data_IF_356401566590
#
_entry.id   IF_356401566590
#
_cell.length_a   1.000
_cell.length_b   1.000
_cell.length_c   1.000
_cell.angle_alpha   90.00
_cell.angle_beta   90.00
_cell.angle_gamma   90.00
#
_symmetry.space_group_name_H-M   'P 1'
#
loop_
_entity.id
_entity.type
_entity.pdbx_description
1 polymer ?
#
# COMPACT_ATOMS: atom_id res chain seq x y z
N UNK A 1 -2.40 -15.91 -1.79
CA UNK A 1 -2.28 -14.81 -2.57
C UNK A 1 -3.49 -13.78 -2.58
N UNK A 2 -4.36 -14.20 -1.59
CA UNK A 2 -5.74 -13.70 -0.96
C UNK A 2 -5.41 -12.01 -1.09
N UNK A 3 -4.63 -11.67 -0.41
CA UNK A 3 -3.98 -9.89 -0.59
C UNK A 3 -3.96 -9.42 -2.21
N UNK A 4 -3.08 -9.90 -2.70
CA UNK A 4 -2.86 -10.27 -4.39
C UNK A 4 -4.29 -10.00 -4.82
N UNK A 5 -5.64 -10.34 -4.17
CA UNK A 5 -6.70 -11.10 -4.97
C UNK A 5 -7.30 -9.43 -4.40
N UNK A 6 -7.33 -9.36 -3.14
CA UNK A 6 -7.99 -8.49 -2.98
C UNK A 6 -7.85 -6.91 -2.95
N UNK A 7 -6.89 -7.08 -4.07
CA UNK A 7 -5.74 -5.73 -5.06
C UNK A 7 -6.79 -5.44 -6.00
N UNK A 8 -7.36 -6.90 -6.06
CA UNK A 8 -8.09 -6.84 -7.38
C UNK A 8 -8.96 -5.68 -7.41
N UNK A 9 -9.20 -5.04 -8.96
CA UNK A 9 -10.43 -4.22 -9.40
C UNK A 9 -12.24 -4.96 -8.74
N UNK A 10 -11.94 -6.23 -8.66
CA UNK A 10 -13.40 -7.10 -8.74
C UNK A 10 -13.73 -6.88 -6.67
N UNK A 11 -13.08 -6.92 -5.87
CA UNK A 11 -13.11 -6.99 -4.51
C UNK A 11 -13.35 -5.21 -4.36
N UNK A 12 -12.61 -4.14 -4.68
CA UNK A 12 -13.15 -3.04 -4.41
C UNK A 12 -14.21 -2.32 -4.71
N UNK A 13 -14.71 -3.00 -6.35
CA UNK A 13 -16.07 -2.96 -7.19
C UNK A 13 -17.32 -3.61 -5.55
N UNK A 14 -16.83 -4.78 -5.29
CA UNK A 14 -17.88 -5.94 -3.99
C UNK A 14 -17.91 -4.52 -2.85
N UNK A 15 -16.59 -4.27 -2.79
CA UNK A 15 -16.86 -3.05 -1.58
C UNK A 15 -17.58 -2.45 -1.53
N UNK A 16 -17.83 -1.64 -3.01
CA UNK A 16 -18.70 -0.55 -3.03
C UNK A 16 -20.52 -0.68 -2.70
N UNK A 17 -20.51 -2.25 -2.74
CA UNK A 17 -21.94 -2.42 -2.43
C UNK A 17 -22.08 -3.02 -1.30
N UNK A 18 -20.95 -2.87 -0.27
CA UNK A 18 -20.79 -3.83 0.66
C UNK A 18 -21.58 -2.70 1.85
N UNK A 19 -21.71 -3.54 2.85
CA UNK A 19 -21.85 -2.69 4.25
C UNK A 19 -20.65 -2.70 5.41
N UNK A 20 -19.94 -1.60 5.19
CA UNK A 20 -18.32 -1.81 6.38
C UNK A 20 -18.38 -1.76 7.44
N UNK A 21 -19.86 -2.28 8.34
CA UNK A 21 -20.02 -2.47 9.62
C UNK A 21 -20.75 -3.50 10.07
N UNK A 22 -21.07 -4.44 8.75
CA UNK A 22 -21.77 -5.60 9.33
C UNK A 22 -20.68 -6.57 10.18
N UNK A 23 -19.42 -6.69 9.32
CA UNK A 23 -18.64 -7.70 10.08
C UNK A 23 -17.72 -6.81 11.21
N UNK A 24 -17.32 -7.00 12.11
CA UNK A 24 -16.17 -6.49 13.42
C UNK A 24 -14.44 -7.27 13.21
N UNK A 25 -14.01 -6.79 12.06
CA UNK A 25 -12.72 -7.11 11.78
C UNK A 25 -11.39 -6.73 12.21
N UNK A 26 -10.63 -7.37 12.61
CA UNK A 26 -9.27 -6.64 13.35
C UNK A 26 -8.67 -6.12 12.79
N UNK A 27 -8.13 -5.00 13.44
CA UNK A 27 -7.20 -3.97 13.26
C UNK A 27 -6.09 -4.38 13.22
N UNK A 28 -4.95 -5.63 13.37
CA UNK A 28 -3.73 -6.19 14.05
C UNK A 28 -2.80 -4.59 13.79
N UNK A 29 -1.91 -5.22 15.12
CA UNK A 29 -1.15 -4.12 15.85
C UNK A 29 -1.44 -2.37 15.63
N UNK A 30 -2.24 -2.17 15.39
CA UNK A 30 -2.79 -0.53 15.43
C UNK A 30 -2.64 -0.31 17.09
N UNK A 31 -2.87 -1.10 17.76
CA UNK A 31 -2.91 -0.75 19.52
C UNK A 31 -1.40 -1.24 20.19
N UNK A 32 -0.16 -1.28 19.30
CA UNK A 32 1.45 -1.46 19.30
C UNK A 32 1.71 -0.38 19.27
N UNK A 33 3.11 0.29 20.18
CA UNK A 33 3.78 0.91 19.51
C UNK A 33 4.43 0.52 18.41
N UNK A 34 5.39 1.34 17.69
CA UNK A 34 6.03 1.30 16.78
C UNK A 34 5.34 1.30 15.42
N UNK A 35 5.66 1.05 14.11
CA UNK A 35 5.69 1.14 12.73
C UNK A 35 5.12 0.07 12.31
N UNK A 36 5.34 -1.43 12.29
CA UNK A 36 5.04 -2.91 12.02
C UNK A 36 3.99 -2.78 12.19
N UNK A 37 3.40 -3.73 10.59
CA UNK A 37 1.72 -3.79 10.73
C UNK A 37 2.03 -5.22 10.04
N UNK A 38 0.72 -5.96 10.23
CA UNK A 38 0.28 -7.36 9.97
C UNK A 38 -0.86 -7.28 9.97
N UNK A 39 -1.10 -8.40 8.61
CA UNK A 39 -2.32 -8.56 8.17
C UNK A 39 -3.01 -10.03 8.15
N UNK A 40 -2.04 -10.67 8.81
CA UNK A 40 -2.25 -12.19 9.05
C UNK A 40 -3.54 -12.77 10.13
N UNK A 41 -3.54 -12.22 10.98
CA UNK A 41 -4.57 -11.80 12.16
C UNK A 41 -5.83 -11.84 11.31
N UNK A 42 -6.20 -10.50 10.46
CA UNK A 42 -7.13 -10.16 9.39
C UNK A 42 -7.87 -11.16 8.40
N UNK A 43 -6.51 -11.48 7.58
CA UNK A 43 -7.00 -12.73 6.90
C UNK A 43 -7.45 -13.68 7.64
N UNK A 44 -7.56 -14.45 8.56
CA UNK A 44 -7.80 -15.54 9.86
C UNK A 44 -9.45 -15.11 9.50
N UNK A 45 -9.64 -13.95 10.28
CA UNK A 45 -10.98 -13.46 10.44
C UNK A 45 -11.72 -13.12 9.50
N UNK A 46 -11.11 -13.19 8.33
CA UNK A 46 -12.09 -13.27 7.07
C UNK A 46 -12.36 -14.32 6.45
N UNK A 47 -11.32 -15.44 6.45
CA UNK A 47 -11.69 -16.64 6.48
C UNK A 47 -12.33 -17.39 7.28
N UNK A 48 -12.63 -17.05 8.24
CA UNK A 48 -13.58 -17.27 9.59
C UNK A 48 -15.06 -16.88 9.44
N UNK A 49 -15.01 -15.66 8.80
CA UNK A 49 -16.58 -15.29 8.43
C UNK A 49 -17.01 -15.86 7.14
N UNK A 50 -16.22 -15.72 5.98
CA UNK A 50 -16.86 -16.82 4.70
C UNK A 50 -17.13 -18.19 5.52
N UNK A 51 -16.13 -19.37 5.93
CA UNK A 51 -16.53 -20.24 6.21
C UNK A 51 -18.30 -20.40 7.07
N UNK A 52 -18.29 -19.25 7.98
CA UNK A 52 -19.19 -19.56 9.27
C UNK A 52 -20.48 -18.69 8.12
N UNK A 53 -20.49 -17.67 7.36
CA UNK A 53 -21.64 -17.55 6.57
C UNK A 53 -22.13 -18.24 5.35
N UNK A 54 -21.50 -19.13 4.84
CA UNK A 54 -21.50 -20.07 3.96
C UNK A 54 -22.95 -21.06 4.52
N UNK A 55 -23.78 -20.94 3.48
CA UNK A 55 -24.39 -22.16 3.37
C UNK A 55 -24.42 -23.35 2.55
N UNK A 56 -24.04 -24.38 2.44
CA UNK A 56 -23.64 -25.19 1.61
C UNK A 56 -22.79 -25.15 0.54
N UNK A 57 -21.75 -24.13 1.30
CA UNK A 57 -20.40 -23.78 0.64
C UNK A 57 -20.19 -22.34 -0.33
N UNK A 58 -21.79 -22.30 -0.29
CA UNK A 58 -22.16 -20.84 -1.26
C UNK A 58 -22.11 -19.62 -0.11
N UNK A 59 -21.43 -18.45 -0.55
CA UNK A 59 -21.99 -17.53 -0.08
C UNK A 59 -22.93 -16.29 -1.02
N UNK A 60 -24.24 -15.73 0.22
CA UNK A 60 -24.56 -15.15 -0.68
C UNK A 60 -23.94 -13.72 -1.33
N UNK A 61 -24.58 -13.22 -2.55
CA UNK A 61 -23.76 -12.14 -2.98
C UNK A 61 -23.34 -10.71 -2.25
N UNK A 62 -24.97 -10.11 -1.28
CA UNK A 62 -24.48 -9.31 -0.46
C UNK A 62 -23.72 -9.94 0.69
N UNK A 63 -23.56 -11.00 0.89
CA UNK A 63 -22.39 -11.22 2.41
C UNK A 63 -21.11 -11.24 1.57
N UNK A 64 -20.85 -11.10 0.60
CA UNK A 64 -19.42 -11.49 -0.43
C UNK A 64 -19.13 -9.70 -0.22
N UNK A 65 -20.17 -9.19 -0.31
CA UNK A 65 -19.99 -7.54 -0.79
C UNK A 65 -19.67 -7.12 0.93
N UNK A 66 -20.58 -7.19 1.75
CA UNK A 66 -20.27 -6.68 3.22
C UNK A 66 -18.79 -7.38 3.63
N UNK A 67 -18.49 -8.46 3.73
CA UNK A 67 -17.07 -8.92 3.71
C UNK A 67 -16.19 -8.25 3.17
N UNK A 68 -16.25 -7.77 2.38
CA UNK A 68 -15.12 -7.64 0.59
C UNK A 68 -14.70 -5.75 1.48
N UNK A 69 -16.09 -5.50 2.10
CA UNK A 69 -16.35 -3.55 2.58
C UNK A 69 -15.88 -3.90 3.93
N UNK A 70 -15.62 -4.74 5.12
CA UNK A 70 -15.19 -4.39 6.15
C UNK A 70 -14.25 -4.81 6.02
N UNK A 71 -13.78 -6.21 5.01
CA UNK A 71 -11.96 -6.33 4.83
C UNK A 71 -11.26 -4.75 4.28
N UNK A 72 -11.38 -4.03 3.44
CA UNK A 72 -11.26 -3.14 2.68
C UNK A 72 -11.30 -1.69 3.76
N UNK A 73 -12.42 -1.76 4.58
CA UNK A 73 -11.92 -0.67 5.72
C UNK A 73 -10.83 -0.98 6.53
N UNK A 74 -10.93 -2.59 6.97
CA UNK A 74 -9.70 -2.82 8.02
C UNK A 74 -8.37 -2.52 7.54
N UNK A 75 -8.60 -3.02 6.19
CA UNK A 75 -6.82 -2.74 5.86
C UNK A 75 -6.57 -1.33 5.49
N UNK A 76 -7.58 -0.38 4.92
CA UNK A 76 -7.41 1.37 4.95
C UNK A 76 -6.89 1.59 6.09
N UNK A 77 -7.79 1.30 7.43
CA UNK A 77 -7.73 2.00 8.87
C UNK A 77 -6.61 1.15 9.00
N UNK A 78 -5.54 0.09 9.48
CA UNK A 78 -4.52 -0.07 9.56
C UNK A 78 -3.29 0.76 8.92
N UNK A 79 -3.38 0.96 8.17
CA UNK A 79 -2.45 1.59 7.12
C UNK A 79 -2.69 2.88 7.23
N UNK A 80 -3.56 3.53 7.20
CA UNK A 80 -3.66 5.02 7.71
C UNK A 80 -3.29 5.23 9.08
N UNK A 81 -3.66 4.64 9.50
CA UNK A 81 -3.53 4.76 11.46
C UNK A 81 -1.51 4.59 11.43
N UNK A 82 -0.97 3.82 10.80
CA UNK A 82 1.00 3.07 10.97
C UNK A 82 1.40 4.31 10.04
N UNK A 83 0.84 5.27 9.05
CA UNK A 83 1.12 6.13 8.05
C UNK A 83 1.15 7.57 8.88
N UNK A 84 -0.01 7.61 9.28
CA UNK A 84 0.00 8.92 10.46
C UNK A 84 0.82 8.92 11.84
N UNK A 85 1.46 7.81 12.11
CA UNK A 85 1.98 7.70 13.39
C UNK A 85 3.03 7.61 12.80
N UNK A 86 3.98 7.33 11.52
CA UNK A 86 5.10 7.53 10.77
C UNK A 86 5.24 9.23 10.87
N UNK A 87 4.17 9.64 10.15
CA UNK A 87 4.56 11.00 10.22
C UNK A 87 4.46 11.98 11.44
N UNK A 88 4.04 11.13 12.42
CA UNK A 88 4.13 12.11 13.68
C UNK A 88 5.25 11.90 14.77
N UNK A 89 6.01 10.96 14.43
CA UNK A 89 7.26 10.09 14.69
C UNK A 89 8.47 10.89 13.99
N UNK A 90 8.47 10.98 13.04
CA UNK A 90 9.55 11.47 11.85
C UNK A 90 9.04 13.00 11.89
N UNK A 91 8.33 13.90 12.05
CA UNK A 91 7.91 15.21 12.17
C UNK A 91 7.40 15.58 10.04
N UNK A 92 7.91 14.78 9.59
CA UNK A 92 7.37 14.78 7.99
C UNK A 92 5.87 15.17 7.40
N UNK A 93 5.87 16.14 6.91
CA UNK A 93 4.82 16.41 6.53
C UNK A 93 3.93 15.32 5.05
N UNK A 94 5.37 15.08 4.18
CA UNK A 94 5.16 14.57 3.24
C UNK A 94 4.76 13.22 3.28
N UNK A 95 3.86 12.38 2.17
CA UNK A 95 3.26 11.03 2.50
C UNK A 95 4.11 10.27 1.05
N UNK A 96 4.12 9.54 0.68
CA UNK A 96 4.59 8.78 -0.83
C UNK A 96 3.80 7.46 -0.35
N UNK A 97 3.13 6.67 -1.19
CA UNK A 97 2.15 5.77 -1.18
C UNK A 97 2.52 4.86 -3.10
N UNK A 98 3.41 3.82 -2.62
CA UNK A 98 3.42 3.22 -4.23
C UNK A 98 2.91 1.48 -3.63
N UNK A 99 3.71 1.07 -5.03
CA UNK A 99 2.97 -0.26 -5.24
C UNK A 99 1.15 -0.14 -5.50
N UNK A 100 0.56 -1.63 -5.96
CA UNK A 100 -0.38 -2.23 -6.00
C UNK A 100 -1.96 -1.80 -5.14
N UNK A 101 -1.34 -1.74 -3.77
CA UNK A 101 -2.31 -1.11 -2.52
C UNK A 101 -2.26 0.17 -2.55
N UNK A 102 -1.80 1.06 -3.49
CA UNK A 102 -1.89 2.64 -3.55
C UNK A 102 -2.74 2.77 -4.63
N UNK A 103 -3.37 2.00 -5.39
CA UNK A 103 -4.67 1.95 -6.42
C UNK A 103 -5.73 1.91 -5.75
N UNK A 104 -5.99 1.78 -4.74
CA UNK A 104 -7.17 1.55 -3.95
C UNK A 104 -7.79 3.15 -3.68
N UNK A 105 -9.01 3.12 -3.89
CA UNK A 105 -9.69 4.72 -3.90
C UNK A 105 -9.25 5.47 -2.65
N UNK A 106 -10.54 4.39 -1.55
CA UNK A 106 -10.65 4.77 -0.55
C UNK A 106 -9.58 5.05 0.93
N UNK A 107 -8.27 4.30 0.64
CA UNK A 107 -7.07 4.39 1.10
C UNK A 107 -6.72 5.56 0.88
N UNK A 108 -6.32 6.31 -0.73
CA UNK A 108 -6.12 7.67 -1.22
C UNK A 108 -7.17 8.31 -0.88
N UNK A 109 -8.72 8.54 -0.51
CA UNK A 109 -9.24 9.02 0.30
C UNK A 109 -8.55 9.44 1.82
N UNK A 110 -8.83 8.61 2.12
CA UNK A 110 -8.87 8.61 3.69
C UNK A 110 -6.87 8.65 4.28
N UNK A 111 -6.06 8.80 3.44
CA UNK A 111 -4.64 9.01 3.81
C UNK A 111 -4.67 10.62 3.47
N UNK A 112 -5.26 11.68 2.15
CA UNK A 112 -5.32 12.87 1.86
C UNK A 112 -5.87 13.58 2.82
N UNK A 113 -7.22 12.82 3.19
CA UNK A 113 -7.75 13.42 4.30
C UNK A 113 -7.15 13.55 5.50
N UNK A 114 -6.56 12.71 5.70
CA UNK A 114 -5.91 12.61 7.32
C UNK A 114 -4.26 13.72 7.23
N UNK A 115 -3.74 13.61 6.11
CA UNK A 115 -2.24 14.06 5.71
C UNK A 115 -2.74 16.09 5.74
N UNK A 116 -3.88 16.03 5.14
CA UNK A 116 -4.32 17.42 4.90
C UNK A 116 -5.02 17.82 6.94
N UNK A 117 -4.99 17.16 7.77
CA UNK A 117 -5.36 17.44 8.78
C UNK A 117 -4.02 17.83 9.80
N UNK A 118 -2.77 17.74 9.22
CA UNK A 118 -1.68 17.79 10.03
C UNK A 118 -0.79 18.51 9.53
N UNK A 119 -1.19 19.25 8.19
CA UNK A 119 -0.95 20.44 7.28
C UNK A 119 -0.10 20.04 6.29
N UNK A 120 0.24 18.43 5.74
CA UNK A 120 1.01 17.86 4.65
C UNK A 120 0.27 17.21 3.69
N UNK A 121 0.67 16.63 2.65
CA UNK A 121 0.67 16.16 1.15
C UNK A 121 1.17 14.91 1.39
N UNK A 122 0.15 13.90 0.73
CA UNK A 122 0.02 12.38 -0.14
C UNK A 122 0.31 12.84 -1.27
N UNK A 123 1.44 11.54 -1.77
CA UNK A 123 1.56 11.71 -3.43
C UNK A 123 1.61 10.17 -4.10
N UNK A 124 1.05 9.73 -4.58
CA UNK A 124 0.74 8.37 -5.58
C UNK A 124 0.90 8.52 -6.50
N UNK A 125 1.72 7.18 -6.96
CA UNK A 125 1.96 7.30 -8.66
C UNK A 125 0.65 7.20 -9.67
N UNK A 126 0.72 7.75 -10.78
CA UNK A 126 -0.89 7.10 -11.57
C UNK A 126 -0.97 6.07 -11.38
N UNK A 127 -2.35 5.44 -11.62
CA UNK A 127 -3.02 4.05 -11.31
C UNK A 127 -2.07 3.33 -12.55
N UNK A 128 -1.82 3.26 -13.64
CA UNK A 128 -1.47 2.58 -14.55
C UNK A 128 -0.14 2.23 -14.03
N UNK A 129 0.96 3.09 -13.23
CA UNK A 129 1.96 2.63 -12.46
C UNK A 129 2.06 1.92 -11.16
N UNK A 130 0.82 1.77 -10.60
CA UNK A 130 0.84 1.65 -9.22
C UNK A 130 0.95 -0.18 -8.87
N UNK A 131 1.07 -1.00 -10.06
CA UNK A 131 1.72 -2.48 -10.98
C UNK A 131 2.57 -2.59 -10.62
N UNK A 132 3.77 -3.71 -10.78
CA UNK A 132 4.91 -3.97 -11.50
C UNK A 132 4.97 -3.74 -13.03
N UNK A 133 5.87 -2.66 -13.48
CA UNK A 133 5.82 -2.36 -14.76
C UNK A 133 7.27 -1.95 -15.32
N UNK A 134 7.33 -1.98 -16.41
CA UNK A 134 8.85 -2.23 -16.95
C UNK A 134 9.49 -0.58 -17.23
N UNK A 135 8.22 0.13 -16.79
CA UNK A 135 8.72 1.68 -16.71
C UNK A 135 9.36 2.10 -15.46
N UNK A 136 8.70 1.77 -14.16
CA UNK A 136 9.73 1.80 -13.39
C UNK A 136 11.14 1.50 -13.50
N UNK A 137 11.39 0.13 -13.71
CA UNK A 137 12.84 -0.40 -13.25
C UNK A 137 13.36 0.45 -14.67
N UNK A 138 12.99 0.98 -15.64
CA UNK A 138 13.73 1.79 -16.54
C UNK A 138 14.37 3.03 -16.53
N UNK A 139 13.14 3.27 -15.45
CA UNK A 139 13.39 5.16 -14.78
C UNK A 139 14.36 4.50 -13.70
N UNK A 140 14.79 4.00 -13.10
CA UNK A 140 15.35 4.21 -11.97
C UNK A 140 16.64 3.56 -12.58
N UNK A 141 17.05 2.53 -13.64
CA UNK A 141 18.17 2.50 -14.30
C UNK A 141 18.76 3.60 -14.50
N UNK A 142 17.99 4.00 -15.19
CA UNK A 142 18.41 5.75 -16.39
C UNK A 142 18.54 6.78 -15.04
N UNK A 143 18.10 6.90 -13.84
CA UNK A 143 18.63 7.79 -12.83
C UNK A 143 20.27 7.43 -12.26
N UNK A 144 20.27 6.20 -11.98
CA UNK A 144 21.36 5.12 -11.88
C UNK A 144 22.43 5.81 -12.55
N UNK A 145 22.28 5.24 -14.23
CA UNK A 145 23.38 5.63 -14.93
C UNK A 145 23.59 7.04 -15.57
N UNK A 146 22.49 8.62 -15.12
CA UNK A 146 22.84 9.69 -15.05
C UNK A 146 24.05 9.90 -14.01
N UNK A 147 23.47 9.14 -12.78
CA UNK A 147 24.62 9.96 -11.54
C UNK A 147 25.62 8.68 -11.71
N UNK A 148 26.17 8.12 -12.93
CA UNK A 148 27.76 7.38 -13.31
C UNK A 148 27.72 5.77 -12.86
N UNK A 149 26.44 5.26 -12.37
CA UNK A 149 26.31 3.79 -11.61
C UNK A 149 26.31 2.92 -12.86
N UNK A 150 27.40 1.76 -12.93
CA UNK A 150 27.52 1.08 -13.94
C UNK A 150 28.02 -0.38 -13.04
N UNK A 151 27.36 -1.47 -13.78
CA UNK A 151 27.95 -2.21 -13.23
C UNK A 151 28.80 -3.32 -14.88
N UNK A 152 29.24 -4.45 -14.54
CA UNK A 152 29.93 -4.87 -15.86
C UNK A 152 28.62 -5.80 -16.20
N UNK A 153 29.23 -7.02 -16.90
CA UNK A 153 27.90 -7.56 -17.95
C UNK A 153 27.47 -8.95 -17.07
N UNK A 154 28.47 -9.36 -16.14
CA UNK A 154 28.48 -10.46 -15.01
C UNK A 154 27.59 -9.67 -13.43
N UNK A 155 26.31 -10.63 -13.89
CA UNK A 155 25.13 -10.07 -12.98
C UNK A 155 24.57 -11.37 -12.21
N UNK A 156 24.82 -10.83 -11.05
CA UNK A 156 23.76 -11.82 -9.96
C UNK A 156 22.37 -11.74 -9.73
N UNK A 157 21.58 -12.43 -9.96
CA UNK A 157 20.06 -12.39 -9.33
C UNK A 157 19.85 -12.07 -8.03
N UNK A 158 19.62 -11.45 -7.20
CA UNK A 158 18.72 -11.37 -6.04
C UNK A 158 17.57 -10.79 -5.82
N UNK A 159 16.74 -12.07 -5.41
CA UNK A 159 15.66 -12.12 -5.52
C UNK A 159 14.88 -11.18 -4.95
N UNK A 160 15.67 -11.18 -3.35
CA UNK A 160 15.12 -10.55 -2.22
C UNK A 160 15.99 -9.11 -1.92
N UNK A 161 16.42 -8.10 -2.28
CA UNK A 161 17.25 -7.04 -2.25
C UNK A 161 16.87 -6.07 -1.35
N UNK A 162 17.20 -6.20 -0.06
CA UNK A 162 17.38 -5.09 1.05
C UNK A 162 17.59 -3.86 0.33
N UNK A 163 16.50 -2.48 0.90
CA UNK A 163 16.86 -1.65 0.10
C UNK A 163 17.76 -0.59 0.97
N UNK A 164 17.97 -1.23 1.84
CA UNK A 164 19.03 -0.70 2.39
C UNK A 164 20.89 -0.86 2.16
N UNK A 165 21.25 -2.05 1.37
CA UNK A 165 21.86 -1.99 0.83
C UNK A 165 21.76 -1.10 -0.83
N UNK A 166 21.25 -0.26 -1.50
CA UNK A 166 21.31 0.32 -2.64
C UNK A 166 21.79 1.39 -1.63
N UNK A 167 23.26 2.03 -3.08
CA UNK A 167 23.57 3.14 -2.55
C UNK A 167 22.32 4.09 -3.07
N UNK A 168 22.73 5.04 -2.28
CA UNK A 168 21.46 6.35 -2.86
C UNK A 168 22.74 7.09 -3.81
N UNK A 169 21.75 7.48 -4.51
CA UNK A 169 21.61 8.05 -5.98
C UNK A 169 22.30 9.54 -5.04
N UNK A 170 23.30 10.28 -5.78
CA UNK A 170 23.84 11.41 -5.13
C UNK A 170 22.92 12.34 -5.74
N UNK A 171 22.18 13.14 -4.62
CA UNK A 171 21.59 14.62 -5.46
C UNK A 171 23.01 15.59 -6.30
N UNK A 172 22.44 15.00 -7.39
CA UNK A 172 23.56 16.49 -7.99
C UNK A 172 22.49 17.57 -7.65
N UNK A 173 23.60 18.45 -7.27
CA UNK A 173 23.29 19.87 -6.55
C UNK A 173 23.67 20.29 -8.53
N UNK A 174 22.23 20.60 -9.03
CA UNK A 174 22.16 21.79 -10.04
C UNK A 174 21.46 23.52 -9.30
N UNK A 175 22.81 23.69 -8.35
CA UNK A 175 23.35 24.85 -8.22
C UNK A 175 24.17 25.25 -9.00
N UNK A 176 24.67 25.45 -10.04
CA UNK A 176 25.12 26.22 -10.85
C UNK A 176 25.24 27.02 -12.27
N UNK A 177 24.33 28.01 -12.75
CA UNK A 177 24.13 28.29 -13.68
C UNK A 177 23.37 29.24 -13.85
N UNK A 178 23.39 30.55 -13.33
CA UNK A 178 22.57 31.70 -13.65
C UNK A 178 23.61 32.50 -14.43
N UNK A 179 22.51 32.42 -16.00
CA UNK A 179 23.61 33.85 -16.57
C UNK A 179 22.02 34.22 -17.34
#
# INVERSE_FOLDING_TARGET
DFIKELVNEAISKLADKGDAKRFDFPRPMTNRPGLDFSFSGLKTAARTAIIKQAIDGVLAEQTKADISACFQAAVVDTLAIKCERALKQTGLKNLVIAGGVGANTLLRQQLTEMTKKIGGQVFYPRAEFCTDNGAMIAYAGCQRLLAGQSTGLSLSVVPRWPMTELSAIAANNEEQGGL
#
